data_IF_702468509482
#
_entry.id   IF_702468509482
#
_cell.length_a   1.000
_cell.length_b   1.000
_cell.length_c   1.000
_cell.angle_alpha   90.00
_cell.angle_beta   90.00
_cell.angle_gamma   90.00
#
_symmetry.space_group_name_H-M   'P 1'
#
loop_
_entity.id
_entity.type
_entity.pdbx_description
1 polymer ?
#
# COMPACT_ATOMS: atom_id res chain seq x y z
N UNK A 1 -16.17 -1.11 -12.47
CA UNK A 1 -16.40 -0.22 -11.85
C UNK A 1 -17.64 -0.19 -11.47
N UNK A 2 -18.39 -1.09 -11.19
CA UNK A 2 -20.04 -0.75 -10.24
C UNK A 2 -19.86 -0.62 -9.23
N UNK A 3 -19.03 -1.36 -8.63
CA UNK A 3 -18.79 -1.71 -6.88
C UNK A 3 -18.63 -0.20 -6.84
N UNK A 4 -17.44 0.38 -6.94
CA UNK A 4 -16.66 2.02 -6.50
C UNK A 4 -17.99 3.11 -7.41
N UNK A 5 -19.10 2.69 -7.96
CA UNK A 5 -19.70 4.24 -8.71
C UNK A 5 -19.72 5.26 -7.83
N UNK A 6 -20.49 4.91 -6.13
CA UNK A 6 -21.10 5.64 -5.01
C UNK A 6 -19.81 6.31 -4.75
N UNK A 7 -18.62 5.99 -4.55
CA UNK A 7 -17.30 6.70 -4.15
C UNK A 7 -17.06 7.15 -4.89
N UNK A 8 -16.67 7.04 -6.56
CA UNK A 8 -16.11 7.64 -7.31
C UNK A 8 -17.30 9.15 -7.69
N UNK A 9 -18.68 9.11 -7.61
CA UNK A 9 -19.53 10.40 -7.51
C UNK A 9 -18.92 11.28 -6.10
N UNK A 10 -18.99 10.70 -4.74
CA UNK A 10 -18.99 11.37 -3.59
C UNK A 10 -17.32 11.97 -3.38
N UNK A 11 -16.15 11.14 -4.21
CA UNK A 11 -15.09 11.41 -3.75
C UNK A 11 -14.15 12.61 -4.64
N UNK A 12 -14.44 11.52 -5.87
CA UNK A 12 -13.94 11.89 -6.99
C UNK A 12 -14.35 12.24 -8.55
N UNK A 13 -15.01 13.44 -8.04
CA UNK A 13 -16.20 13.95 -9.25
C UNK A 13 -15.28 14.84 -10.06
N UNK A 14 -14.18 15.35 -9.14
CA UNK A 14 -13.24 16.45 -9.89
C UNK A 14 -12.64 15.57 -11.49
N UNK A 15 -12.41 14.71 -10.94
CA UNK A 15 -11.36 13.55 -11.94
C UNK A 15 -11.83 13.13 -13.62
N UNK A 16 -13.45 13.02 -12.88
CA UNK A 16 -14.20 13.01 -14.07
C UNK A 16 -14.54 14.12 -15.38
N UNK A 17 -13.71 15.10 -14.30
CA UNK A 17 -14.04 16.74 -15.23
C UNK A 17 -12.47 16.69 -16.49
N UNK A 18 -11.18 16.21 -15.34
CA UNK A 18 -9.73 16.03 -16.15
C UNK A 18 -9.70 15.94 -17.89
N UNK A 19 -9.19 16.74 -18.34
CA UNK A 19 -8.74 16.60 -19.64
C UNK A 19 -7.50 15.70 -20.10
N UNK A 20 -7.32 14.50 -18.74
CA UNK A 20 -6.27 13.45 -18.75
C UNK A 20 -6.33 12.69 -20.07
N UNK A 21 -5.57 12.51 -20.65
CA UNK A 21 -5.69 11.17 -21.53
C UNK A 21 -6.48 9.96 -21.33
N UNK A 22 -6.71 9.83 -19.89
CA UNK A 22 -7.22 8.46 -19.48
C UNK A 22 -7.70 9.01 -17.86
N UNK A 23 -8.76 9.37 -18.54
CA UNK A 23 -9.79 9.38 -17.31
C UNK A 23 -10.10 8.27 -15.99
N UNK A 24 -9.95 7.25 -16.47
CA UNK A 24 -9.68 5.87 -15.81
C UNK A 24 -8.62 5.91 -14.66
N UNK A 25 -7.61 6.74 -15.55
CA UNK A 25 -6.53 6.47 -14.29
C UNK A 25 -6.23 7.68 -13.31
N UNK A 26 -7.11 8.73 -13.51
CA UNK A 26 -6.76 9.77 -12.45
C UNK A 26 -8.45 9.38 -11.36
N UNK A 27 -9.34 8.69 -11.99
CA UNK A 27 -10.18 8.02 -11.31
C UNK A 27 -9.77 7.14 -10.31
N UNK A 28 -8.90 6.03 -11.05
CA UNK A 28 -8.28 5.18 -9.27
C UNK A 28 -7.39 5.76 -8.75
N UNK A 29 -6.26 6.75 -9.37
CA UNK A 29 -5.37 7.71 -8.41
C UNK A 29 -6.30 8.13 -6.79
N UNK A 30 -7.58 8.71 -7.51
CA UNK A 30 -8.22 9.16 -6.47
C UNK A 30 -8.82 8.17 -5.73
N UNK A 31 -9.32 6.64 -5.92
CA UNK A 31 -9.68 5.99 -5.19
C UNK A 31 -8.50 5.51 -4.11
N UNK A 32 -7.53 5.51 -4.63
CA UNK A 32 -6.43 4.77 -3.66
C UNK A 32 -5.66 5.85 -2.70
N UNK A 33 -6.32 7.15 -3.03
CA UNK A 33 -6.21 8.23 -1.58
C UNK A 33 -7.07 7.96 -0.53
N UNK A 34 -9.03 7.38 -1.36
CA UNK A 34 -9.43 7.48 -0.21
C UNK A 34 -9.71 5.81 0.19
N UNK A 35 -9.03 5.12 0.07
CA UNK A 35 -8.60 3.76 0.19
C UNK A 35 -7.50 3.92 1.41
N UNK A 36 -6.53 4.62 1.23
CA UNK A 36 -5.63 4.85 2.31
C UNK A 36 -6.14 5.36 3.54
N UNK A 37 -7.29 6.45 3.42
CA UNK A 37 -7.56 6.98 4.51
C UNK A 37 -9.15 6.28 5.42
N UNK A 38 -9.54 5.09 4.30
CA UNK A 38 -10.17 4.16 5.49
C UNK A 38 -12.38 4.67 4.64
N UNK A 39 -11.93 5.60 3.90
CA UNK A 39 -13.24 6.67 3.60
C UNK A 39 -14.18 5.80 2.44
N UNK A 40 -13.29 5.00 1.59
CA UNK A 40 -14.60 4.09 0.93
C UNK A 40 -15.20 3.49 1.35
N UNK A 41 -16.75 2.83 0.61
CA UNK A 41 -17.57 2.00 0.85
C UNK A 41 -17.12 1.00 0.90
N UNK A 42 -17.53 -0.17 1.68
CA UNK A 42 -17.04 -1.74 1.83
C UNK A 42 -17.05 -2.44 0.52
N UNK A 43 -18.06 -2.22 -0.33
CA UNK A 43 -17.78 -2.73 -1.52
C UNK A 43 -16.78 -2.38 -2.59
N UNK A 44 -16.87 -0.82 -2.30
CA UNK A 44 -15.40 -0.18 -3.53
C UNK A 44 -14.02 -0.66 -2.50
N UNK A 45 -13.94 -0.59 -1.43
CA UNK A 45 -12.98 -1.00 -0.50
C UNK A 45 -12.12 -2.77 -1.53
N UNK A 46 -13.38 -3.69 -0.91
CA UNK A 46 -12.89 -4.54 -1.52
C UNK A 46 -12.76 -4.58 -2.73
N UNK A 47 -13.12 -4.03 -3.83
CA UNK A 47 -12.82 -3.99 -5.02
C UNK A 47 -11.38 -3.10 -5.85
N UNK A 48 -11.14 -2.53 -4.73
CA UNK A 48 -9.79 -1.85 -4.85
C UNK A 48 -8.58 -2.42 -3.91
N UNK A 49 -9.20 -3.20 -2.93
CA UNK A 49 -8.15 -4.14 -2.11
C UNK A 49 -7.76 -5.39 -3.04
N UNK A 50 -8.79 -6.05 -4.16
CA UNK A 50 -8.12 -6.69 -5.14
C UNK A 50 -7.36 -6.25 -6.64
N UNK A 51 -7.28 -4.94 -6.83
CA UNK A 51 -6.91 -4.26 -7.61
C UNK A 51 -5.58 -3.99 -7.67
N UNK A 52 -5.35 -3.40 -6.12
CA UNK A 52 -3.96 -3.37 -5.52
C UNK A 52 -3.27 -4.69 -5.86
N UNK A 53 -4.20 -5.55 -4.90
CA UNK A 53 -3.08 -7.07 -4.63
C UNK A 53 -2.63 -7.40 -6.06
N UNK A 54 -3.36 -7.37 -7.11
CA UNK A 54 -3.08 -7.69 -8.29
C UNK A 54 -1.57 -7.12 -9.12
N UNK A 55 -1.95 -5.83 -8.31
CA UNK A 55 -0.65 -5.10 -9.27
C UNK A 55 0.76 -5.20 -8.01
N UNK A 56 0.21 -5.71 -6.59
CA UNK A 56 1.43 -5.95 -5.85
C UNK A 56 2.14 -7.38 -6.09
N UNK A 57 1.06 -8.34 -7.45
CA UNK A 57 1.97 -9.36 -7.78
C UNK A 57 2.41 -9.28 -8.57
N UNK A 58 2.26 -8.34 -9.55
CA UNK A 58 2.78 -8.20 -10.89
C UNK A 58 2.87 -6.66 -11.23
N UNK A 59 4.07 -5.79 -11.09
CA UNK A 59 3.76 -5.00 -11.55
C UNK A 59 3.77 -4.14 -12.68
N UNK A 60 3.41 -5.04 -13.71
CA UNK A 60 3.14 -4.48 -14.93
C UNK A 60 2.16 -4.04 -15.13
N UNK A 61 0.97 -4.61 -14.08
CA UNK A 61 0.05 -4.41 -13.86
C UNK A 61 -0.83 -3.08 -13.00
N UNK A 62 0.40 -2.43 -12.38
CA UNK A 62 0.67 -0.84 -12.30
C UNK A 62 1.21 0.09 -12.78
N UNK A 63 0.32 0.33 -13.82
CA UNK A 63 0.83 1.35 -14.75
C UNK A 63 1.85 2.62 -14.69
N UNK A 64 1.53 3.23 -13.39
CA UNK A 64 2.21 4.05 -12.52
C UNK A 64 3.97 3.45 -12.27
N UNK A 65 3.78 2.92 -11.71
CA UNK A 65 5.39 2.51 -10.92
C UNK A 65 5.91 1.94 -12.56
N UNK A 66 5.21 1.43 -13.51
CA UNK A 66 5.69 0.47 -14.89
C UNK A 66 6.89 1.90 -15.72
N UNK A 67 5.61 2.81 -15.22
CA UNK A 67 6.49 4.21 -15.45
C UNK A 67 7.20 4.93 -15.09
N UNK A 68 7.35 5.37 -14.11
CA UNK A 68 8.17 6.20 -13.06
C UNK A 68 9.19 5.30 -12.17
N UNK A 69 9.09 4.12 -12.11
CA UNK A 69 10.23 3.48 -11.46
C UNK A 69 10.50 2.39 -12.74
N UNK A 70 10.67 2.54 -13.71
CA UNK A 70 11.21 1.67 -14.91
C UNK A 70 12.65 1.14 -15.12
N UNK A 71 13.47 2.54 -14.58
CA UNK A 71 15.32 2.51 -14.55
C UNK A 71 15.38 1.30 -13.24
N UNK A 72 14.73 1.77 -12.19
CA UNK A 72 14.61 1.53 -11.07
C UNK A 72 14.59 -0.29 -11.13
N UNK A 73 13.56 -0.52 -11.58
CA UNK A 73 13.27 -2.33 -12.16
C UNK A 73 14.07 -2.42 -12.99
N UNK A 74 14.80 -1.98 -14.33
CA UNK A 74 15.70 -2.66 -14.83
C UNK A 74 16.88 -2.41 -13.87
N UNK A 75 17.58 -1.74 -13.60
CA UNK A 75 19.03 -1.50 -12.84
C UNK A 75 19.05 -1.93 -11.47
N UNK A 76 17.99 -1.66 -10.60
CA UNK A 76 18.20 -2.08 -9.32
C UNK A 76 17.81 -3.79 -8.83
N UNK A 77 16.11 -4.23 -9.80
CA UNK A 77 15.91 -4.87 -9.32
C UNK A 77 15.99 -5.76 -9.93
N UNK A 78 16.61 -5.64 -11.81
CA UNK A 78 16.95 -6.56 -12.47
C UNK A 78 16.39 -7.91 -12.36
N UNK A 79 14.84 -7.82 -13.16
CA UNK A 79 13.68 -8.35 -13.27
C UNK A 79 13.26 -8.90 -14.44
N UNK A 80 13.32 -10.17 -15.25
CA UNK A 80 13.09 -10.43 -16.16
C UNK A 80 12.21 -11.53 -16.67
N UNK A 81 10.74 -10.99 -15.97
CA UNK A 81 9.57 -11.10 -16.62
C UNK A 81 8.56 -12.43 -15.49
N UNK A 82 8.99 -12.62 -14.32
CA UNK A 82 7.80 -13.32 -13.48
C UNK A 82 7.77 -12.95 -12.43
N UNK A 83 6.78 -11.66 -12.28
CA UNK A 83 6.31 -11.07 -11.19
C UNK A 83 5.30 -11.78 -10.42
N UNK A 84 5.60 -12.35 -9.03
CA UNK A 84 4.44 -12.61 -8.24
C UNK A 84 4.87 -11.93 -7.08
N UNK A 85 4.83 -10.62 -7.03
CA UNK A 85 5.29 -9.52 -5.76
C UNK A 85 6.44 -9.10 -5.80
N UNK A 86 7.68 -9.59 -6.53
CA UNK A 86 9.05 -9.72 -6.19
C UNK A 86 9.65 -8.70 -6.59
N UNK A 87 9.25 -8.14 -7.39
CA UNK A 87 9.46 -6.43 -7.72
C UNK A 87 9.34 -5.42 -6.85
N UNK A 88 7.70 -5.53 -6.72
CA UNK A 88 7.38 -4.84 -5.85
C UNK A 88 7.89 -4.88 -4.32
N UNK A 89 8.21 -6.22 -3.67
CA UNK A 89 9.55 -6.50 -2.49
C UNK A 89 10.42 -5.78 -2.92
N UNK A 90 11.30 -5.66 -3.60
CA UNK A 90 12.71 -5.05 -4.37
C UNK A 90 12.33 -3.64 -3.81
N UNK A 91 11.49 -2.87 -4.56
CA UNK A 91 10.90 -1.64 -5.03
C UNK A 91 11.07 -0.82 -3.63
N UNK A 92 10.59 -1.72 -2.60
CA UNK A 92 10.15 -1.70 -1.16
C UNK A 92 11.21 -1.17 -0.41
N UNK A 93 12.38 -2.67 -0.45
CA UNK A 93 13.75 -2.82 0.00
C UNK A 93 14.35 -1.31 -0.64
N UNK A 94 14.31 -1.22 -1.79
CA UNK A 94 15.34 0.19 -2.55
C UNK A 94 14.75 1.24 -2.14
N UNK A 95 13.94 1.70 -1.64
CA UNK A 95 13.44 2.88 -1.00
C UNK A 95 13.85 2.98 0.62
N UNK A 96 13.59 1.81 1.45
CA UNK A 96 14.58 1.92 2.94
C UNK A 96 15.78 1.84 2.42
N UNK A 97 16.57 1.28 2.05
CA UNK A 97 17.58 1.42 1.87
C UNK A 97 18.02 2.95 0.88
N UNK A 98 17.42 3.84 0.87
CA UNK A 98 18.02 4.99 0.36
C UNK A 98 18.70 4.87 -1.53
N UNK A 99 18.34 3.70 -2.24
CA UNK A 99 18.83 3.42 -3.27
C UNK A 99 18.16 3.70 -4.60
N UNK A 100 16.90 4.16 -4.18
CA UNK A 100 16.06 5.18 -5.78
C UNK A 100 16.63 6.35 -5.89
N UNK A 101 17.33 6.62 -6.57
CA UNK A 101 17.78 7.90 -7.32
C UNK A 101 16.27 8.83 -7.70
N UNK A 102 15.48 8.55 -8.10
CA UNK A 102 14.12 9.30 -8.87
C UNK A 102 13.53 9.34 -7.79
N UNK A 103 12.63 11.12 -7.95
CA UNK A 103 12.17 11.35 -6.70
C UNK A 103 10.88 10.46 -6.74
N UNK A 104 10.04 10.80 -8.56
CA UNK A 104 9.11 10.01 -9.17
C UNK A 104 8.93 8.65 -8.25
N UNK A 105 9.96 7.78 -8.91
CA UNK A 105 9.72 6.82 -8.42
C UNK A 105 9.67 6.30 -6.47
N UNK A 106 10.82 7.32 -6.03
CA UNK A 106 10.65 7.36 -4.56
C UNK A 106 9.09 7.75 -3.80
N UNK A 107 8.24 8.62 -4.32
CA UNK A 107 6.86 8.84 -3.97
C UNK A 107 5.67 8.30 -4.36
N UNK A 108 6.16 6.91 -5.46
CA UNK A 108 4.91 6.06 -5.97
C UNK A 108 5.14 5.05 -5.17
N UNK A 109 6.54 4.42 -4.87
CA UNK A 109 6.76 3.32 -3.75
C UNK A 109 6.20 3.76 -2.93
N UNK A 110 6.43 4.94 -2.28
CA UNK A 110 6.11 5.23 -1.06
C UNK A 110 4.42 4.70 -0.73
N UNK A 111 3.58 5.76 -1.90
CA UNK A 111 2.42 5.56 -2.09
C UNK A 111 2.15 4.21 -1.98
N UNK A 112 3.03 3.56 -2.94
CA UNK A 112 1.90 1.52 -2.90
C UNK A 112 2.65 1.19 -1.27
N UNK A 113 3.66 1.32 -0.82
CA UNK A 113 3.62 1.04 0.79
C UNK A 113 2.67 1.34 1.81
N UNK A 114 2.24 2.54 1.65
CA UNK A 114 0.70 2.96 2.91
C UNK A 114 -0.41 2.30 1.81
N UNK A 115 -0.51 1.90 0.53
CA UNK A 115 -1.81 1.18 0.23
C UNK A 115 -1.75 -0.19 0.79
N UNK A 116 -0.35 -0.65 1.18
CA UNK A 116 -0.31 -2.26 1.37
C UNK A 116 -0.54 -2.14 2.95
N UNK A 117 -0.89 -0.61 3.80
CA UNK A 117 -0.74 -0.53 5.01
C UNK A 117 -2.34 -0.65 5.17
N UNK A 118 -3.53 -0.29 4.00
CA UNK A 118 -4.09 -0.30 4.52
C UNK A 118 -5.28 -1.40 4.64
N UNK A 119 -5.01 -2.17 3.80
CA UNK A 119 -5.36 -3.69 3.82
C UNK A 119 -4.00 -4.87 3.72
N UNK A 120 -4.06 -5.86 4.79
CA UNK A 120 -3.06 -7.24 4.73
C UNK A 120 -3.30 -7.60 3.44
N UNK A 121 -4.27 -7.88 2.55
CA UNK A 121 -4.78 -8.50 1.37
C UNK A 121 -4.13 -7.56 0.31
N UNK A 122 -3.67 -6.38 0.62
CA UNK A 122 -2.55 -5.73 -0.57
C UNK A 122 -1.11 -5.98 -0.08
N UNK A 123 -0.81 -6.47 0.37
CA UNK A 123 0.54 -6.87 0.79
C UNK A 123 0.23 -8.80 0.84
N UNK A 124 0.35 -9.20 -0.11
CA UNK A 124 0.42 -10.75 -0.68
C UNK A 124 1.84 -11.42 0.20
N UNK A 125 2.57 -11.07 -0.09
CA UNK A 125 3.98 -11.62 0.98
C UNK A 125 3.71 -11.60 2.51
N UNK A 126 3.40 -10.26 2.83
CA UNK A 126 2.96 -10.20 4.41
C UNK A 126 1.59 -11.01 4.88
N UNK A 127 0.87 -10.65 4.17
CA UNK A 127 -0.78 -11.87 4.48
C UNK A 127 -0.10 -13.47 4.56
N UNK A 128 0.81 -13.48 3.42
CA UNK A 128 0.87 -15.27 3.29
C UNK A 128 1.87 -15.52 4.40
N UNK A 129 3.01 -14.72 4.77
CA UNK A 129 3.69 -15.17 5.64
C UNK A 129 3.20 -15.27 7.34
N UNK A 130 2.23 -13.96 7.80
CA UNK A 130 1.08 -14.30 8.68
C UNK A 130 -0.19 -15.00 8.40
N UNK A 131 -0.33 -15.78 7.44
CA UNK A 131 -1.71 -16.71 7.40
C UNK A 131 -1.55 -17.07 8.44
N UNK A 132 -0.84 -18.10 9.35
CA UNK A 132 -1.56 -19.03 10.56
C UNK A 132 -1.59 -18.15 11.80
N UNK A 133 -1.29 -16.99 12.11
CA UNK A 133 -1.30 -15.85 13.38
C UNK A 133 -2.35 -15.43 13.08
N UNK A 134 -2.75 -14.59 11.50
CA UNK A 134 -4.28 -14.12 11.59
C UNK A 134 -5.36 -15.60 11.55
N UNK A 135 -4.76 -16.49 11.79
CA UNK A 135 -6.08 -17.41 11.51
C UNK A 135 -6.14 -17.91 12.75
N UNK A 136 -5.22 -17.37 13.94
CA UNK A 136 -5.52 -17.92 15.18
C UNK A 136 -5.41 -16.78 15.75
N UNK A 137 -5.14 -15.63 15.76
CA UNK A 137 -4.97 -14.82 16.47
C UNK A 137 -6.51 -13.28 16.38
N UNK A 138 -6.35 -13.28 15.14
CA UNK A 138 -6.98 -12.31 14.54
C UNK A 138 -8.47 -12.94 13.42
N UNK A 139 -8.71 -13.82 13.50
CA UNK A 139 -10.07 -14.40 12.63
C UNK A 139 -11.38 -13.79 12.96
N UNK A 140 -11.60 -13.32 13.91
CA UNK A 140 -12.87 -12.78 14.32
C UNK A 140 -12.90 -10.95 13.75
N UNK A 141 -11.69 -10.53 13.33
CA UNK A 141 -11.12 -8.91 12.83
C UNK A 141 -11.40 -9.12 11.20
N UNK A 142 -13.15 -8.43 11.26
CA UNK A 142 -13.29 -7.65 9.64
C UNK A 142 -11.85 -7.45 9.04
N UNK A 143 -11.80 -7.72 7.93
CA UNK A 143 -10.81 -7.32 6.69
C UNK A 143 -11.08 -5.81 6.56
N UNK A 144 -9.79 -5.23 5.92
CA UNK A 144 -10.08 -3.84 5.63
C UNK A 144 -9.51 -2.60 6.50
N UNK A 145 -9.39 -1.53 6.31
CA UNK A 145 -9.34 -0.49 7.49
C UNK A 145 -7.71 -0.48 8.38
N UNK A 146 -7.07 -2.08 7.61
CA UNK A 146 -5.50 -1.82 8.32
C UNK A 146 -6.06 -2.73 9.91
N UNK A 147 -7.48 -2.73 9.77
CA UNK A 147 -7.82 -4.09 11.18
C UNK A 147 -6.72 -5.00 11.10
N UNK A 148 -6.35 -6.34 10.24
CA UNK A 148 -5.77 -7.22 10.70
C UNK A 148 -4.22 -6.67 10.65
N UNK A 149 -3.48 -5.73 10.19
CA UNK A 149 -2.08 -5.18 10.53
C UNK A 149 -2.47 -4.63 11.84
N UNK A 150 -3.28 -3.77 12.41
CA UNK A 150 -3.17 -3.40 13.95
C UNK A 150 -3.43 -4.23 15.12
N UNK A 151 -4.47 -5.49 14.61
CA UNK A 151 -4.40 -6.47 15.30
C UNK A 151 -2.77 -7.15 15.88
N UNK A 152 -2.17 -7.45 14.48
CA UNK A 152 -1.02 -8.25 15.12
C UNK A 152 0.07 -7.19 15.62
N UNK A 153 -0.30 -6.20 15.14
CA UNK A 153 0.71 -5.09 16.23
C UNK A 153 0.89 -5.15 17.61
N UNK A 154 -1.04 -5.06 18.30
CA UNK A 154 -0.86 -5.45 19.37
C UNK A 154 -0.53 -6.66 20.11
N UNK A 155 -0.47 -7.78 19.43
CA UNK A 155 0.07 -9.13 19.90
C UNK A 155 1.51 -9.08 20.09
N UNK A 156 1.92 -8.26 18.83
CA UNK A 156 3.76 -7.55 19.10
C UNK A 156 3.82 -7.16 20.32
N UNK A 157 3.10 -6.11 20.37
CA UNK A 157 3.32 -4.56 21.60
C UNK A 157 3.15 -6.11 23.02
N UNK A 158 2.29 -6.32 23.16
CA UNK A 158 1.44 -7.38 24.17
C UNK A 158 2.86 -7.82 25.12
N UNK A 159 3.04 -8.53 24.27
CA UNK A 159 4.02 -9.84 24.31
C UNK A 159 3.28 -10.87 25.17
N UNK A 160 1.61 -10.93 25.41
CA UNK A 160 0.86 -12.21 26.21
C UNK A 160 1.02 -13.15 25.12
N UNK A 161 1.16 -13.07 23.32
CA UNK A 161 1.03 -14.11 23.05
C UNK A 161 2.49 -13.94 21.85
N UNK A 162 3.12 -15.11 21.19
CA UNK A 162 3.80 -15.17 20.57
C UNK A 162 3.63 -14.91 19.05
N UNK A 163 4.01 -14.14 18.11
CA UNK A 163 3.62 -14.07 17.03
C UNK A 163 4.72 -15.26 15.76
N UNK A 164 4.60 -16.26 15.15
CA UNK A 164 5.46 -16.85 14.64
C UNK A 164 6.57 -16.32 14.07
N UNK A 165 7.96 -16.77 14.35
CA UNK A 165 9.21 -15.74 14.03
C UNK A 165 9.47 -15.35 13.04
N UNK A 166 8.36 -15.73 11.70
CA UNK A 166 8.60 -15.05 10.37
C UNK A 166 7.69 -14.03 10.22
N UNK A 167 6.49 -14.18 10.83
CA UNK A 167 5.31 -13.29 10.86
C UNK A 167 5.76 -12.12 11.77
N UNK A 168 6.58 -12.44 12.90
CA UNK A 168 7.21 -11.43 13.49
C UNK A 168 8.36 -10.37 12.88
N UNK A 169 9.48 -11.17 12.17
CA UNK A 169 10.02 -10.08 11.80
C UNK A 169 9.30 -9.80 10.48
N UNK A 170 8.71 -10.29 9.54
CA UNK A 170 8.22 -9.48 8.41
C UNK A 170 7.07 -8.26 8.45
N UNK A 171 6.19 -8.63 10.33
CA UNK A 171 5.72 -7.67 10.37
C UNK A 171 6.26 -6.51 11.22
N UNK A 172 7.72 -6.58 11.56
CA UNK A 172 8.65 -5.44 11.57
C UNK A 172 9.60 -4.73 10.71
N UNK A 173 9.51 -5.61 10.00
CA UNK A 173 9.97 -5.18 8.54
C UNK A 173 8.99 -3.65 7.70
N UNK A 174 7.77 -4.33 7.76
CA UNK A 174 6.77 -3.42 7.41
C UNK A 174 6.25 -2.46 8.23
N UNK A 175 6.25 -2.24 9.63
CA UNK A 175 6.31 -1.23 10.36
C UNK A 175 7.49 -0.18 9.70
N UNK A 176 8.84 -0.35 9.91
CA UNK A 176 10.00 0.53 9.08
C UNK A 176 9.47 0.88 7.68
N UNK A 177 9.22 0.40 7.19
CA UNK A 177 8.56 0.66 5.45
C UNK A 177 7.53 1.78 5.80
N UNK A 178 6.44 1.60 6.33
CA UNK A 178 5.48 2.33 6.95
C UNK A 178 5.74 3.61 7.63
N UNK A 179 6.40 3.15 8.50
CA UNK A 179 7.06 4.89 9.37
C UNK A 179 8.09 5.67 7.87
N UNK A 180 8.83 5.04 6.98
CA UNK A 180 9.64 5.55 6.28
C UNK A 180 8.98 6.28 5.11
N UNK A 181 7.66 5.46 4.23
CA UNK A 181 6.84 5.65 3.76
C UNK A 181 5.91 7.36 3.97
N UNK A 182 5.59 7.49 4.91
CA UNK A 182 4.70 8.38 5.35
C UNK A 182 5.53 9.48 5.87
N UNK A 183 6.84 9.73 5.69
CA UNK A 183 7.61 11.07 5.78
C UNK A 183 8.01 11.50 4.32
N UNK A 184 7.77 10.63 3.08
CA UNK A 184 7.97 10.42 1.97
C UNK A 184 6.76 11.21 0.93
N UNK A 185 5.54 10.66 1.55
CA UNK A 185 3.96 10.49 0.72
C UNK A 185 2.88 10.88 2.06
N UNK A 186 3.68 12.19 2.84
CA UNK A 186 2.19 12.05 3.50
C UNK A 186 0.66 11.83 3.72
N UNK A 187 -0.18 11.58 4.07
CA UNK A 187 -1.90 11.67 3.41
C UNK A 187 -1.79 13.22 3.42
N UNK A 188 -2.73 13.42 2.70
CA UNK A 188 -2.84 15.08 2.82
C UNK A 188 -3.47 15.61 3.98
N UNK A 189 -4.60 14.64 4.26
CA UNK A 189 -5.18 14.97 6.16
C UNK A 189 -3.75 15.42 6.93
N UNK A 190 -3.15 14.39 6.89
CA UNK A 190 -1.63 14.56 7.72
C UNK A 190 -0.61 15.70 7.65
N UNK A 191 -0.74 16.15 6.55
CA UNK A 191 0.57 17.09 5.68
C UNK A 191 0.36 17.88 6.22
N UNK A 192 -0.54 18.57 7.38
CA UNK A 192 -0.84 19.94 7.83
C UNK A 192 0.14 19.62 8.82
N UNK A 193 -0.06 18.46 9.94
CA UNK A 193 0.23 17.76 10.96
C UNK A 193 2.08 17.22 10.66
N UNK A 194 2.13 16.83 9.83
CA UNK A 194 3.68 16.56 9.36
C UNK A 194 4.62 17.64 9.55
N UNK A 195 3.70 18.88 8.70
CA UNK A 195 4.50 20.43 8.73
C UNK A 195 4.72 21.33 10.35
N UNK A 196 3.89 20.74 10.98
CA UNK A 196 3.62 21.72 12.58
C UNK A 196 4.85 20.85 13.06
N UNK A 197 4.82 18.79 13.03
CA UNK A 197 6.45 18.48 13.59
C UNK A 197 7.80 19.11 13.13
N UNK A 198 7.74 19.22 12.08
CA UNK A 198 8.60 19.83 11.23
C UNK A 198 9.28 21.36 11.59
N UNK A 199 8.47 22.31 11.73
CA UNK A 199 8.79 23.54 12.31
C UNK A 199 8.81 23.34 13.88
N UNK A 200 8.77 22.39 14.34
CA UNK A 200 9.04 22.45 16.48
C UNK A 200 10.10 21.59 16.40
#
# INVERSE_FOLDING_TARGET
QKNCSMDIKKFCKNELLSNEKSITDSVIKCLKVQFKSFKLSDTCEKEMAEILREQALYVNLNPLIKVVCKNEIETICKFDEEDSGKVEECLKNALIKKKIPTPECSLEVANMIEESQADIQVDPLLQRTCALDLLTFCNNVPQGNGRHIQCLKKILESGSQTLTPKCKSKLKERFEMYKNAAQIAPLSDFQDLYQQVVTS
#
